data_IF_312489600589
#
_entry.id   IF_312489600589
#
_cell.length_a   1.000
_cell.length_b   1.000
_cell.length_c   1.000
_cell.angle_alpha   90.00
_cell.angle_beta   90.00
_cell.angle_gamma   90.00
#
_symmetry.space_group_name_H-M   'P 1'
#
loop_
_entity.id
_entity.type
_entity.pdbx_description
1 polymer ?
#
# COMPACT_ATOMS: atom_id res chain seq x y z
N UNK A 1 2.27 -8.80 -19.80
CA UNK A 1 1.48 -9.21 -18.57
C UNK A 1 2.28 -8.34 -17.55
N UNK A 2 1.25 -7.94 -16.99
CA UNK A 2 1.85 -7.58 -15.49
C UNK A 2 1.27 -8.81 -14.36
N UNK A 3 2.41 -9.29 -12.89
CA UNK A 3 1.32 -10.02 -12.16
C UNK A 3 2.22 -8.67 -11.03
N UNK A 4 1.19 -8.92 -9.75
CA UNK A 4 1.00 -8.23 -8.71
C UNK A 4 0.93 -9.50 -7.89
N UNK A 5 2.22 -9.01 -6.73
CA UNK A 5 2.03 -9.77 -5.91
C UNK A 5 1.69 -9.12 -4.48
N UNK A 6 0.91 -9.89 -3.88
CA UNK A 6 0.33 -8.87 -2.15
C UNK A 6 1.84 -9.31 -1.74
N UNK A 7 3.03 -8.64 -1.09
CA UNK A 7 3.55 -9.16 0.03
C UNK A 7 2.79 -9.21 1.38
N UNK A 8 2.07 -8.02 1.68
CA UNK A 8 1.36 -7.45 3.09
C UNK A 8 -0.03 -6.94 2.67
N UNK A 9 -1.07 -7.46 3.05
CA UNK A 9 -1.76 -6.45 3.56
C UNK A 9 -2.80 -5.91 4.38
N UNK A 10 -2.12 -5.94 5.75
CA UNK A 10 -2.31 -5.24 6.80
C UNK A 10 -2.12 -3.74 6.88
N UNK A 11 -2.95 -2.88 7.38
CA UNK A 11 -2.46 -1.79 8.06
C UNK A 11 -1.19 -1.68 9.02
N UNK A 12 -0.44 -0.49 9.33
CA UNK A 12 0.80 -0.21 10.37
C UNK A 12 0.14 -1.09 11.65
N UNK A 13 1.52 -1.64 11.75
CA UNK A 13 1.60 -2.76 12.81
C UNK A 13 0.62 -4.63 12.31
N UNK A 14 0.68 -4.47 11.24
CA UNK A 14 0.18 -5.82 11.14
C UNK A 14 -1.16 -6.63 11.53
N UNK A 15 -1.41 -7.58 11.35
CA UNK A 15 -2.55 -8.70 12.22
C UNK A 15 -1.83 -9.81 12.14
N UNK A 16 -2.02 -10.25 13.48
CA UNK A 16 -2.25 -9.27 14.82
C UNK A 16 -1.21 -8.43 15.05
N UNK A 17 -1.78 -7.50 15.66
CA UNK A 17 -0.81 -6.22 15.84
C UNK A 17 -0.52 -6.70 17.44
N UNK A 18 0.92 -6.14 17.45
CA UNK A 18 1.66 -6.71 18.57
C UNK A 18 1.23 -6.54 20.04
N UNK A 19 0.77 -5.69 20.27
CA UNK A 19 0.12 -4.71 21.33
C UNK A 19 -1.56 -4.71 21.48
N UNK A 20 -2.25 -5.42 20.38
CA UNK A 20 -3.71 -5.02 20.31
C UNK A 20 -4.10 -7.01 20.69
N UNK A 21 -5.34 -6.49 21.72
CA UNK A 21 -5.87 -7.33 22.01
C UNK A 21 -7.17 -7.15 22.05
N UNK A 22 -7.55 -6.73 20.93
CA UNK A 22 -9.10 -6.43 20.11
C UNK A 22 -9.78 -8.08 19.66
N UNK A 23 -10.92 -8.45 19.86
CA UNK A 23 -11.68 -9.57 19.39
C UNK A 23 -11.18 -10.46 18.31
N UNK A 24 -10.29 -9.18 16.77
CA UNK A 24 -9.73 -9.80 15.80
C UNK A 24 -8.42 -10.01 15.55
N UNK A 25 -7.81 -9.30 16.93
CA UNK A 25 -6.08 -9.83 16.67
C UNK A 25 -6.41 -10.80 17.62
N UNK A 26 -6.55 -10.91 19.04
CA UNK A 26 -7.16 -12.32 19.94
C UNK A 26 -7.14 -13.58 18.81
N UNK A 27 -8.17 -13.89 17.79
CA UNK A 27 -8.62 -14.40 17.31
C UNK A 27 -7.71 -15.16 16.19
N UNK A 28 -7.14 -13.85 15.46
CA UNK A 28 -5.77 -14.27 14.44
C UNK A 28 -4.52 -14.77 15.22
N UNK A 29 -4.19 -14.13 16.71
CA UNK A 29 -2.78 -14.99 17.39
C UNK A 29 -3.13 -16.30 17.77
N UNK A 30 -4.57 -16.05 18.75
CA UNK A 30 -4.86 -17.71 18.44
C UNK A 30 -4.59 -18.55 17.23
N UNK A 31 -5.15 -18.57 16.70
CA UNK A 31 -4.90 -19.27 15.01
C UNK A 31 -6.09 -19.85 14.83
N UNK A 32 -7.25 -19.23 15.16
CA UNK A 32 -9.05 -19.10 14.95
C UNK A 32 -9.03 -20.25 13.42
N UNK A 33 -9.85 -20.61 13.34
CA UNK A 33 -10.14 -20.92 11.79
C UNK A 33 -10.96 -19.72 11.00
N UNK A 34 -10.57 -20.02 10.19
CA UNK A 34 -11.04 -18.59 9.00
C UNK A 34 -10.15 -17.14 9.63
N UNK A 35 -8.77 -17.15 10.21
CA UNK A 35 -7.92 -16.29 10.56
C UNK A 35 -6.84 -16.77 9.89
N UNK A 36 -6.27 -15.52 9.11
CA UNK A 36 -4.67 -15.41 8.95
C UNK A 36 -3.52 -14.18 9.38
N UNK A 37 -2.78 -14.41 9.80
CA UNK A 37 -2.01 -13.64 10.09
C UNK A 37 -1.77 -12.84 8.56
N UNK A 38 -1.28 -11.81 8.64
CA UNK A 38 -0.88 -10.65 7.55
C UNK A 38 0.12 -9.50 8.38
N UNK A 39 0.84 -8.96 7.02
CA UNK A 39 2.08 -8.10 7.61
C UNK A 39 1.41 -6.92 6.90
N UNK A 40 2.46 -5.90 7.23
CA UNK A 40 1.77 -4.79 6.76
C UNK A 40 2.02 -3.95 5.26
N UNK A 41 0.99 -3.17 4.97
CA UNK A 41 0.81 -3.13 3.08
C UNK A 41 1.75 -2.90 2.32
N UNK A 42 2.29 -3.49 1.87
CA UNK A 42 3.52 -3.83 0.31
C UNK A 42 2.94 -4.89 -0.84
N UNK A 43 3.35 -4.16 -1.92
CA UNK A 43 3.00 -5.20 -3.32
C UNK A 43 4.06 -5.07 -3.79
N UNK A 44 4.82 -6.46 -4.50
CA UNK A 44 5.62 -6.40 -6.21
C UNK A 44 4.71 -6.27 -7.56
N UNK A 45 5.36 -5.62 -8.54
CA UNK A 45 4.61 -5.89 -9.64
C UNK A 45 5.72 -6.30 -10.38
N UNK A 46 5.47 -7.18 -11.15
CA UNK A 46 6.61 -7.48 -12.29
C UNK A 46 5.87 -7.29 -13.78
N UNK A 47 6.71 -7.33 -14.77
CA UNK A 47 6.13 -7.88 -16.43
C UNK A 47 6.99 -9.08 -16.82
N UNK A 48 8.03 -9.69 -16.00
CA UNK A 48 8.96 -10.59 -16.88
C UNK A 48 9.43 -11.39 -15.68
N UNK A 49 8.77 -11.98 -14.76
CA UNK A 49 8.92 -12.40 -13.34
C UNK A 49 10.62 -12.71 -12.65
N UNK A 50 11.72 -12.23 -13.36
CA UNK A 50 12.66 -11.99 -12.86
C UNK A 50 13.30 -10.39 -12.11
N UNK A 51 12.42 -9.12 -12.34
CA UNK A 51 12.52 -8.08 -11.82
C UNK A 51 11.68 -7.21 -11.39
N UNK A 52 11.24 -7.18 -10.17
CA UNK A 52 10.41 -6.62 -9.46
C UNK A 52 10.15 -5.54 -9.23
N UNK A 53 9.49 -4.53 -9.35
CA UNK A 53 9.29 -2.73 -8.15
C UNK A 53 8.00 -3.66 -7.42
N UNK A 54 8.75 -2.91 -5.79
CA UNK A 54 8.04 -2.84 -4.63
C UNK A 54 7.26 -1.42 -4.97
N UNK A 55 6.15 -1.69 -4.40
CA UNK A 55 5.02 -0.30 -4.25
C UNK A 55 4.71 -0.60 -2.72
N UNK A 56 5.29 0.66 -1.86
CA UNK A 56 5.91 0.68 -0.67
C UNK A 56 6.98 -0.36 0.14
N UNK A 57 7.14 0.35 0.76
CA UNK A 57 8.28 -0.61 1.60
C UNK A 57 7.77 -0.88 3.16
N UNK A 58 7.14 -1.60 3.50
CA UNK A 58 7.31 -2.18 4.58
C UNK A 58 8.18 -3.02 5.87
N UNK A 59 8.04 -2.15 6.88
CA UNK A 59 8.92 -3.14 8.14
C UNK A 59 9.17 -4.33 8.01
N UNK A 60 8.01 -4.73 7.70
CA UNK A 60 8.00 -6.31 7.94
C UNK A 60 8.84 -6.94 6.16
N UNK A 61 9.25 -6.01 5.70
CA UNK A 61 9.88 -6.43 4.19
C UNK A 61 10.74 -7.93 4.19
N UNK A 62 11.39 -7.97 4.97
CA UNK A 62 12.41 -9.01 5.49
C UNK A 62 11.59 -10.25 5.21
N UNK A 63 10.65 -10.22 6.28
CA UNK A 63 9.90 -11.65 6.74
C UNK A 63 9.08 -11.90 4.85
N UNK A 64 8.41 -10.59 4.38
CA UNK A 64 7.49 -10.39 3.25
C UNK A 64 8.73 -11.27 2.20
N UNK A 65 9.97 -10.62 1.89
CA UNK A 65 10.80 -11.73 0.68
C UNK A 65 10.75 -13.54 1.51
N UNK A 66 11.04 -13.35 2.64
CA UNK A 66 11.18 -14.78 2.87
C UNK A 66 10.31 -15.60 2.75
N UNK A 67 9.23 -15.32 2.77
CA UNK A 67 7.63 -16.25 2.50
C UNK A 67 7.43 -16.26 1.19
N UNK A 68 7.94 -15.36 0.22
CA UNK A 68 7.50 -15.48 -1.15
C UNK A 68 9.15 -15.51 -2.15
N UNK A 69 9.16 -16.74 -2.36
CA UNK A 69 9.65 -17.67 -3.01
C UNK A 69 10.07 -16.73 -4.63
N UNK A 70 9.29 -16.03 -4.47
CA UNK A 70 9.72 -14.97 -6.22
C UNK A 70 10.85 -14.15 -6.16
N UNK A 71 10.27 -13.71 -5.31
CA UNK A 71 11.05 -12.85 -4.48
C UNK A 71 12.62 -13.11 -3.96
N UNK A 72 13.15 -14.25 -4.02
CA UNK A 72 14.26 -14.79 -3.51
C UNK A 72 15.67 -14.41 -4.29
N UNK A 73 16.86 -14.65 -4.23
CA UNK A 73 18.28 -14.82 -4.75
C UNK A 73 17.68 -15.76 -5.84
N UNK A 74 17.80 -15.61 -7.42
CA UNK A 74 17.87 -16.39 -8.13
C UNK A 74 19.51 -16.36 -9.05
N UNK A 75 20.46 -15.67 -8.98
CA UNK A 75 21.48 -15.98 -9.69
C UNK A 75 22.44 -15.16 -8.58
N UNK A 76 23.81 -15.71 -8.48
CA UNK A 76 25.01 -14.65 -8.11
C UNK A 76 25.26 -15.02 -6.43
N UNK A 77 26.26 -15.11 -5.72
CA UNK A 77 26.19 -15.18 -4.22
C UNK A 77 25.08 -14.16 -3.35
N UNK A 78 25.08 -12.82 -4.31
CA UNK A 78 24.43 -11.83 -3.84
C UNK A 78 23.68 -11.32 -4.56
N UNK A 79 22.21 -11.81 -4.75
CA UNK A 79 21.29 -10.79 -5.81
C UNK A 79 20.12 -10.90 -5.33
N UNK A 80 19.38 -9.25 -5.87
CA UNK A 80 18.58 -9.20 -5.42
C UNK A 80 17.33 -8.89 -7.14
N UNK A 81 16.11 -9.68 -6.89
CA UNK A 81 15.09 -9.43 -8.00
C UNK A 81 14.49 -7.94 -8.15
N UNK A 82 14.27 -6.93 -6.65
CA UNK A 82 13.64 -6.12 -6.37
C UNK A 82 14.94 -4.91 -7.35
N UNK A 83 14.58 -3.88 -8.18
CA UNK A 83 15.37 -3.15 -9.07
C UNK A 83 14.22 -1.38 -8.33
N UNK A 84 13.61 -1.84 -7.97
CA UNK A 84 13.10 0.02 -7.66
C UNK A 84 12.19 -0.66 -6.45
N UNK A 85 11.42 0.78 -6.03
CA UNK A 85 10.79 0.91 -4.72
C UNK A 85 9.89 2.25 -5.51
N UNK A 86 8.76 2.13 -5.24
CA UNK A 86 7.64 3.09 -5.45
C UNK A 86 6.88 3.68 -4.55
N UNK A 87 6.88 4.99 -3.22
CA UNK A 87 6.61 4.61 -2.27
C UNK A 87 5.11 5.72 -2.63
N UNK A 88 4.48 5.65 -1.87
CA UNK A 88 2.96 6.45 -1.70
C UNK A 88 2.65 7.43 -0.91
N UNK A 89 3.63 7.39 0.25
CA UNK A 89 3.32 8.32 1.49
C UNK A 89 4.76 8.29 2.24
N UNK A 90 4.82 8.92 2.99
CA UNK A 90 5.90 9.06 4.31
C UNK A 90 6.04 8.41 5.73
N UNK A 91 4.59 7.58 5.63
CA UNK A 91 4.64 6.74 6.69
C UNK A 91 5.67 6.16 7.03
N UNK A 92 5.33 5.37 8.47
CA UNK A 92 6.55 4.01 8.85
C UNK A 92 6.31 3.16 8.06
N UNK A 93 4.99 2.21 7.88
CA UNK A 93 4.36 0.97 7.56
C UNK A 93 4.89 1.02 5.78
N UNK A 94 5.17 2.83 5.54
CA UNK A 94 5.28 2.31 3.72
C UNK A 94 6.91 2.76 3.60
N UNK A 95 7.86 3.40 4.53
CA UNK A 95 9.12 3.68 4.34
C UNK A 95 10.44 2.64 5.35
N UNK A 96 9.69 2.06 6.46
CA UNK A 96 11.17 1.70 7.10
C UNK A 96 11.52 0.74 6.09
N UNK A 97 10.93 0.00 5.74
CA UNK A 97 11.59 -1.42 4.72
C UNK A 97 12.32 -1.04 3.91
N UNK A 98 12.77 0.45 3.67
CA UNK A 98 13.81 0.60 2.75
C UNK A 98 15.07 0.33 3.72
N UNK A 99 15.14 0.37 5.25
CA UNK A 99 16.69 0.00 5.57
C UNK A 99 16.84 -1.25 5.49
N UNK A 100 15.79 -2.00 5.53
CA UNK A 100 16.47 -3.83 5.23
C UNK A 100 17.26 -4.31 3.67
N UNK A 101 17.04 -3.00 2.61
CA UNK A 101 17.28 -2.90 1.76
C UNK A 101 18.55 -2.10 1.36
N UNK A 102 19.20 -1.76 2.26
CA UNK A 102 20.86 -1.06 2.71
C UNK A 102 21.88 -2.22 2.13
N UNK A 103 22.03 -3.77 1.57
CA UNK A 103 22.76 -4.34 1.43
C UNK A 103 23.39 -4.18 -0.18
N UNK A 104 23.69 -3.17 -0.13
CA UNK A 104 23.91 -2.31 -1.57
C UNK A 104 23.94 -3.38 -3.00
N UNK A 105 23.00 -3.57 -2.92
CA UNK A 105 22.08 -3.81 -4.45
C UNK A 105 21.61 -2.79 -4.91
N UNK A 106 21.81 -2.76 -6.56
CA UNK A 106 21.29 -1.57 -7.04
C UNK A 106 19.69 -1.15 -7.14
N UNK A 107 19.30 -0.22 -7.03
CA UNK A 107 18.23 0.04 -6.85
C UNK A 107 17.73 1.48 -6.71
N UNK A 108 16.12 1.79 -7.68
CA UNK A 108 15.55 3.04 -7.85
C UNK A 108 14.77 3.51 -6.71
N UNK A 109 14.58 4.24 -6.14
CA UNK A 109 13.88 4.85 -4.97
C UNK A 109 12.90 5.72 -5.82
N UNK A 110 11.68 5.26 -5.99
CA UNK A 110 10.60 6.75 -6.82
C UNK A 110 9.96 7.03 -5.84
N UNK A 111 9.60 8.80 -5.40
CA UNK A 111 8.52 9.16 -4.86
C UNK A 111 8.74 10.45 -5.25
N UNK A 112 7.03 11.38 -4.57
CA UNK A 112 6.91 12.29 -4.61
C UNK A 112 8.18 13.43 -3.89
N UNK A 113 8.67 14.56 -4.29
CA UNK A 113 9.27 15.72 -3.24
C UNK A 113 9.59 15.35 -1.93
N UNK A 114 7.98 15.24 -1.29
CA UNK A 114 7.78 15.71 -0.30
C UNK A 114 8.34 14.25 0.31
N UNK A 115 7.54 13.10 -0.06
CA UNK A 115 8.25 11.97 0.89
C UNK A 115 9.60 11.87 0.84
N UNK A 116 10.53 12.39 -0.04
CA UNK A 116 11.86 12.61 -0.39
C UNK A 116 12.41 13.35 0.45
N UNK A 117 11.90 14.36 0.54
CA UNK A 117 12.19 15.08 1.97
C UNK A 117 12.37 14.37 3.39
N UNK A 118 11.25 13.99 3.67
CA UNK A 118 11.30 12.89 4.73
C UNK A 118 12.29 12.16 5.11
N UNK A 119 12.70 11.13 3.57
CA UNK A 119 13.66 10.23 3.55
C UNK A 119 14.91 11.22 4.28
N UNK A 120 15.43 12.34 3.72
CA UNK A 120 16.26 13.39 3.62
C UNK A 120 16.83 13.54 5.06
N UNK A 121 15.36 14.07 5.62
CA UNK A 121 15.34 15.00 6.73
C UNK A 121 16.00 13.49 7.95
N UNK A 122 15.52 12.64 7.85
CA UNK A 122 15.64 11.22 8.85
C UNK A 122 17.12 10.74 8.62
N UNK A 123 17.89 11.09 9.15
CA UNK A 123 19.39 10.45 8.75
C UNK A 123 19.87 9.04 9.19
N UNK A 124 18.93 8.18 9.24
CA UNK A 124 19.10 6.73 9.13
C UNK A 124 18.86 6.39 8.07
N UNK A 125 18.09 6.87 7.08
CA UNK A 125 18.00 6.44 5.71
C UNK A 125 19.52 7.01 4.39
N UNK A 126 20.37 7.34 5.93
CA UNK A 126 21.52 7.76 4.90
C UNK A 126 22.39 6.08 4.54
N UNK A 127 21.48 5.12 5.15
CA UNK A 127 22.26 3.91 4.92
C UNK A 127 22.26 3.41 3.47
N UNK A 128 21.19 3.79 3.06
CA UNK A 128 20.60 3.66 1.52
C UNK A 128 21.95 4.62 0.91
N UNK A 129 23.45 4.11 0.70
CA UNK A 129 24.35 4.36 0.05
C UNK A 129 24.04 4.57 -1.77
N UNK A 130 24.66 6.09 -1.86
CA UNK A 130 24.00 6.58 -2.90
C UNK A 130 24.78 5.70 -4.36
N UNK A 131 25.95 5.52 -4.16
CA UNK A 131 26.23 4.56 -5.07
C UNK A 131 25.58 3.19 -5.96
N UNK A 132 24.87 2.74 -4.34
CA UNK A 132 23.53 2.01 -5.01
C UNK A 132 22.49 2.20 -5.16
N UNK A 133 21.62 3.37 -4.27
CA UNK A 133 20.77 3.88 -4.59
C UNK A 133 20.66 5.27 -5.43
N UNK A 134 19.93 5.63 -6.11
CA UNK A 134 19.60 6.64 -6.77
C UNK A 134 18.06 7.08 -6.13
N UNK A 135 17.60 8.36 -5.75
CA UNK A 135 16.04 8.86 -5.72
C UNK A 135 15.92 9.58 -6.61
N UNK A 136 14.69 9.00 -7.78
CA UNK A 136 14.09 9.49 -8.72
C UNK A 136 12.83 10.29 -8.05
N UNK A 137 12.03 11.71 -8.41
CA UNK A 137 11.23 12.78 -8.06
C UNK A 137 10.44 12.05 -9.05
N UNK A 138 8.83 11.48 -8.72
CA UNK A 138 7.72 11.75 -8.84
C UNK A 138 6.88 12.75 -9.16
N UNK A 139 6.32 12.89 -10.24
CA UNK A 139 5.30 14.30 -10.86
C UNK A 139 4.09 14.17 -11.07
N UNK A 140 3.38 14.93 -10.28
CA UNK A 140 2.25 14.55 -10.52
C UNK A 140 1.00 14.61 -11.54
N UNK A 141 0.33 13.71 -11.86
CA UNK A 141 -0.25 13.45 -13.58
C UNK A 141 0.62 13.25 -14.87
N UNK A 142 1.49 13.15 -14.36
CA UNK A 142 2.28 12.42 -15.62
C UNK A 142 2.81 10.66 -15.28
N UNK A 143 3.05 10.79 -16.74
CA UNK A 143 3.50 8.97 -16.99
C UNK A 143 5.05 8.92 -16.75
N UNK A 144 5.34 8.24 -16.27
CA UNK A 144 7.20 7.82 -15.43
C UNK A 144 7.28 6.56 -16.03
N UNK A 145 8.18 6.02 -16.93
CA UNK A 145 8.88 5.01 -17.17
C UNK A 145 9.26 4.56 -16.25
N UNK A 146 9.81 3.19 -15.31
CA UNK A 146 10.08 2.51 -14.20
C UNK A 146 11.50 1.81 -14.71
N UNK A 147 12.90 2.53 -14.29
CA UNK A 147 13.73 2.05 -14.89
C UNK A 147 14.71 1.28 -13.73
N UNK A 148 15.17 0.70 -13.95
CA UNK A 148 16.69 -0.22 -12.61
C UNK A 148 17.54 1.00 -12.42
N UNK A 149 18.17 0.84 -11.92
CA UNK A 149 19.59 1.98 -11.51
C UNK A 149 20.36 1.97 -12.87
N UNK A 150 20.60 0.41 -13.58
CA UNK A 150 21.84 0.97 -14.44
C UNK A 150 20.98 1.45 -15.57
N UNK A 151 19.74 1.80 -15.70
CA UNK A 151 18.73 2.58 -16.79
C UNK A 151 18.17 1.15 -17.71
N UNK A 152 17.83 0.33 -16.86
CA UNK A 152 17.15 -1.10 -17.58
C UNK A 152 15.62 -0.84 -17.65
N UNK A 153 15.21 -0.66 -18.30
CA UNK A 153 13.71 -0.81 -18.66
C UNK A 153 12.82 -1.78 -18.12
N UNK A 154 12.04 -1.33 -16.83
CA UNK A 154 10.90 -2.81 -16.60
C UNK A 154 9.88 -2.56 -16.87
N UNK A 155 9.37 -2.04 -18.17
CA UNK A 155 8.52 -2.56 -18.65
C UNK A 155 7.47 -2.25 -17.86
N UNK A 156 7.24 -1.14 -16.84
CA UNK A 156 6.08 -1.10 -15.81
C UNK A 156 6.35 0.74 -16.25
N UNK A 157 5.41 1.15 -16.01
CA UNK A 157 4.71 3.07 -16.52
C UNK A 157 4.31 2.86 -14.93
N UNK A 158 4.58 4.49 -14.28
CA UNK A 158 3.22 4.89 -13.44
C UNK A 158 2.93 6.04 -13.68
N UNK A 159 1.61 6.56 -13.16
CA UNK A 159 1.34 7.82 -13.27
C UNK A 159 0.69 7.75 -11.59
N UNK A 160 1.93 8.89 -10.96
CA UNK A 160 1.21 9.44 -9.62
C UNK A 160 0.31 10.56 -9.54
N UNK A 161 -0.68 10.25 -8.50
CA UNK A 161 -2.04 11.35 -8.53
C UNK A 161 -2.05 11.54 -7.12
N UNK A 162 -2.64 12.52 -6.79
CA UNK A 162 -3.33 12.95 -5.37
C UNK A 162 -4.76 12.55 -4.92
N UNK A 163 -4.33 11.78 -3.79
CA UNK A 163 -5.54 11.11 -3.05
C UNK A 163 -5.98 12.12 -1.68
N UNK A 164 -7.04 12.23 -1.36
CA UNK A 164 -7.45 12.54 -0.17
C UNK A 164 -6.43 11.77 1.24
N UNK A 165 -5.76 12.70 1.88
CA UNK A 165 -5.08 11.94 2.53
C UNK A 165 -4.26 12.73 3.63
N UNK A 166 -3.23 12.63 4.82
CA UNK A 166 -2.89 13.05 5.66
C UNK A 166 -1.17 12.96 5.20
N UNK A 167 -0.17 14.10 6.00
CA UNK A 167 0.88 13.93 6.41
C UNK A 167 1.35 12.91 7.29
N UNK A 168 2.87 12.33 7.10
CA UNK A 168 3.07 11.57 8.10
C UNK A 168 2.98 11.75 9.30
N UNK A 169 2.80 10.97 10.47
CA UNK A 169 2.32 10.99 11.49
C UNK A 169 3.31 12.02 11.73
N UNK A 170 4.42 11.45 12.10
CA UNK A 170 5.45 12.49 13.11
C UNK A 170 5.49 13.98 12.33
N UNK A 171 5.08 13.97 11.61
CA UNK A 171 5.47 15.39 10.64
C UNK A 171 4.07 16.27 10.83
N UNK A 172 2.54 15.69 11.55
CA UNK A 172 1.65 16.68 11.71
C UNK A 172 1.95 17.56 12.92
N UNK A 173 1.37 18.39 12.43
CA UNK A 173 1.74 20.09 13.36
C UNK A 173 -0.37 20.22 13.34
N UNK A 174 -0.69 20.38 14.50
CA UNK A 174 -1.96 20.96 14.93
C UNK A 174 -2.23 22.13 15.08
N UNK A 175 -1.02 23.21 14.75
CA UNK A 175 -1.03 24.85 14.55
C UNK A 175 -1.59 24.61 13.79
N UNK A 176 -1.48 23.76 12.44
CA UNK A 176 -1.78 24.04 11.29
C UNK A 176 -3.33 24.10 10.55
N UNK A 177 -3.99 23.60 11.95
CA UNK A 177 -5.74 22.88 11.96
C UNK A 177 -5.81 22.23 11.21
N UNK A 178 -7.24 21.96 10.67
CA UNK A 178 -7.31 20.40 11.10
C UNK A 178 -6.62 19.41 9.95
N UNK A 179 -6.21 20.24 8.88
CA UNK A 179 -5.39 19.15 7.99
C UNK A 179 -3.82 19.05 8.53
N UNK A 180 -3.54 19.46 9.72
CA UNK A 180 -2.32 18.82 10.19
C UNK A 180 -1.42 19.28 9.28
N UNK A 181 -1.21 20.11 8.15
CA UNK A 181 -0.18 20.95 7.34
C UNK A 181 0.23 19.85 5.94
N UNK A 182 -1.18 19.15 5.84
CA UNK A 182 -1.15 18.09 4.74
C UNK A 182 -1.11 18.86 3.33
N UNK A 183 0.07 18.61 2.52
CA UNK A 183 0.31 19.60 0.91
C UNK A 183 -0.02 17.69 0.08
N UNK A 184 -0.28 18.64 -1.37
CA UNK A 184 -0.21 17.90 -2.52
C UNK A 184 1.40 17.38 -2.74
N UNK A 185 0.89 16.07 -2.57
CA UNK A 185 2.02 14.60 -2.44
C UNK A 185 2.29 13.93 -1.47
N UNK A 186 1.88 14.38 -0.22
CA UNK A 186 1.88 13.68 0.99
C UNK A 186 1.37 12.50 1.35
N UNK A 187 0.24 12.08 0.30
CA UNK A 187 -0.54 10.96 0.16
C UNK A 187 -0.82 10.46 -1.31
N UNK A 188 -0.46 9.50 -1.94
CA UNK A 188 -0.64 9.70 -3.94
C UNK A 188 -1.43 8.26 -3.75
N UNK A 189 -2.10 8.37 -4.47
CA UNK A 189 -2.56 6.96 -5.57
C UNK A 189 -1.83 6.97 -6.58
N UNK A 190 -1.47 5.20 -7.25
CA UNK A 190 -0.85 4.98 -8.28
C UNK A 190 -1.82 4.70 -9.18
N UNK A 191 -1.57 4.89 -10.66
CA UNK A 191 -1.79 4.18 -11.45
C UNK A 191 -0.85 3.06 -12.60
N UNK A 192 -0.98 2.12 -12.79
CA UNK A 192 0.14 1.34 -13.05
C UNK A 192 -0.14 0.51 -14.02
N UNK A 193 1.11 0.24 -14.98
CA UNK A 193 0.63 0.12 -16.57
C UNK A 193 1.78 -0.76 -16.79
N UNK A 194 1.23 -1.74 -18.11
CA UNK A 194 2.16 -1.91 -18.41
C UNK A 194 2.55 -1.58 -19.98
N UNK A 195 3.82 -1.48 -20.60
CA UNK A 195 4.41 -0.65 -21.24
C UNK A 195 3.73 -1.67 -22.63
N UNK A 196 3.67 -2.70 -22.24
CA UNK A 196 3.68 -3.95 -22.99
C UNK A 196 2.34 -4.27 -23.75
N UNK A 197 1.42 -4.23 -23.39
CA UNK A 197 -0.33 -4.69 -23.56
C UNK A 197 -1.57 -3.28 -22.78
N UNK A 198 -1.41 -2.20 -22.84
CA UNK A 198 -2.13 -1.50 -22.54
C UNK A 198 -3.02 -1.61 -21.07
N UNK A 199 -2.17 -2.71 -20.31
CA UNK A 199 -2.97 -3.54 -19.28
C UNK A 199 -2.87 -2.63 -18.41
N UNK A 200 -3.62 -2.24 -17.13
CA UNK A 200 -3.17 -1.12 -16.13
C UNK A 200 -4.58 -1.18 -15.24
N UNK A 201 -3.85 -1.14 -13.85
CA UNK A 201 -4.51 -1.20 -12.26
C UNK A 201 -4.15 -0.13 -11.36
N UNK A 202 -4.83 0.23 -10.16
CA UNK A 202 -4.70 0.90 -9.73
C UNK A 202 -4.34 1.06 -8.15
N UNK A 203 -3.70 1.08 -7.57
CA UNK A 203 -2.96 1.34 -6.12
C UNK A 203 -3.44 2.09 -5.69
N UNK A 204 -4.38 2.40 -4.40
CA UNK A 204 -4.58 3.27 -3.47
C UNK A 204 -5.12 2.71 -2.22
N UNK A 205 -3.39 2.73 -1.32
CA UNK A 205 -3.98 2.32 -0.11
C UNK A 205 -3.80 2.74 1.25
N UNK A 206 -4.34 4.06 0.66
CA UNK A 206 -4.68 5.50 1.32
C UNK A 206 -5.34 6.21 0.81
N UNK A 207 -6.92 6.56 1.52
CA UNK A 207 -7.80 7.47 0.83
C UNK A 207 -8.79 8.25 2.02
N UNK A 208 -8.74 8.97 2.25
CA UNK A 208 -9.58 9.91 3.15
C UNK A 208 -11.32 10.07 2.97
N UNK A 209 -11.20 10.12 1.55
CA UNK A 209 -12.50 10.69 0.88
C UNK A 209 -12.39 10.45 -0.65
N UNK A 210 -13.52 9.73 -1.16
CA UNK A 210 -13.52 9.76 -2.21
C UNK A 210 -14.12 10.77 -3.41
N UNK A 211 -13.27 11.65 -3.83
CA UNK A 211 -13.61 12.95 -4.54
C UNK A 211 -14.06 12.52 -5.69
N UNK A 212 -15.11 13.51 -6.66
CA UNK A 212 -15.39 12.98 -7.81
C UNK A 212 -14.10 13.17 -9.05
N UNK A 213 -13.29 13.85 -8.70
CA UNK A 213 -11.91 13.87 -9.74
C UNK A 213 -11.09 12.12 -9.97
N UNK A 214 -11.36 12.05 -8.47
CA UNK A 214 -10.98 10.63 -8.24
C UNK A 214 -11.77 9.18 -8.63
N UNK A 215 -13.11 9.64 -8.37
CA UNK A 215 -14.05 8.52 -8.76
C UNK A 215 -13.91 8.66 -10.41
N UNK A 216 -13.88 9.89 -11.37
CA UNK A 216 -13.85 9.85 -12.27
C UNK A 216 -12.32 8.91 -13.41
N UNK A 217 -11.65 9.02 -12.28
CA UNK A 217 -9.85 8.80 -12.99
C UNK A 217 -10.40 7.00 -12.70
N UNK A 218 -10.58 6.81 -11.94
CA UNK A 218 -10.86 4.92 -11.49
C UNK A 218 -11.83 3.99 -12.28
N UNK A 219 -13.23 5.53 -12.93
CA UNK A 219 -14.37 4.49 -13.04
C UNK A 219 -14.19 3.34 -14.34
N UNK A 220 -14.20 2.62 -14.62
CA UNK A 220 -14.38 1.28 -15.66
C UNK A 220 -13.42 0.74 -15.76
N UNK A 221 -12.04 0.95 -14.80
CA UNK A 221 -10.85 0.67 -14.07
C UNK A 221 -11.23 -1.24 -14.61
N UNK A 222 -9.90 -1.79 -14.74
CA UNK A 222 -10.12 -3.29 -14.77
C UNK A 222 -9.88 -3.37 -13.76
N UNK A 223 -9.14 -3.25 -12.51
CA UNK A 223 -8.85 -3.56 -11.18
C UNK A 223 -8.19 -2.44 -10.71
N UNK A 224 -8.55 -2.12 -9.25
CA UNK A 224 -8.50 -1.48 -8.20
C UNK A 224 -8.12 -2.21 -6.66
N UNK A 225 -6.82 -1.83 -6.32
CA UNK A 225 -6.30 -2.01 -5.00
C UNK A 225 -6.56 -0.92 -4.03
N UNK A 226 -7.94 -1.26 -3.32
CA UNK A 226 -8.48 0.01 -2.70
C UNK A 226 -8.28 -0.02 -1.20
N UNK A 227 -7.95 0.96 0.04
CA UNK A 227 -7.64 1.50 1.07
C UNK A 227 -9.35 0.54 1.84
N UNK A 228 -9.02 -0.11 2.82
CA UNK A 228 -9.63 -1.22 3.15
C UNK A 228 -9.02 -1.15 5.03
N UNK A 229 -8.87 -0.29 5.42
CA UNK A 229 -8.10 0.40 6.65
C UNK A 229 -9.86 -0.05 7.68
N UNK A 230 -10.79 0.33 7.49
CA UNK A 230 -11.83 0.45 8.71
C UNK A 230 -12.54 0.01 8.02
N UNK A 231 -13.98 -0.58 9.12
CA UNK A 231 -15.22 -1.30 8.89
C UNK A 231 -15.85 0.11 8.85
N UNK A 232 -15.65 0.75 10.15
CA UNK A 232 -16.51 2.20 10.50
C UNK A 232 -15.73 3.11 11.15
N UNK A 233 -15.89 4.80 10.96
CA UNK A 233 -15.21 5.69 11.11
C UNK A 233 -14.91 5.88 12.75
N UNK A 234 -15.46 5.17 13.05
CA UNK A 234 -15.21 5.24 14.93
C UNK A 234 -14.12 3.66 15.24
N UNK A 235 -14.27 3.30 14.53
CA UNK A 235 -13.91 1.44 14.73
C UNK A 235 -12.90 1.28 16.12
N UNK A 236 -12.24 1.84 15.98
CA UNK A 236 -11.02 2.02 17.03
C UNK A 236 -11.04 2.51 18.55
N UNK A 237 -12.37 3.55 18.53
CA UNK A 237 -12.68 3.99 19.77
C UNK A 237 -14.11 2.77 19.93
N UNK A 238 -14.44 2.52 19.22
CA UNK A 238 -15.45 1.40 19.35
C UNK A 238 -14.89 0.04 20.11
N UNK A 239 -13.84 -0.59 19.69
CA UNK A 239 -12.81 -1.44 19.73
C UNK A 239 -12.26 -1.33 21.13
N UNK A 240 -11.69 -0.14 21.32
CA UNK A 240 -11.09 0.47 22.59
C UNK A 240 -9.82 0.13 23.10
N UNK A 241 -9.15 0.49 21.71
CA UNK A 241 -7.51 0.19 21.13
C UNK A 241 -7.22 1.65 20.49
N UNK A 242 -8.09 2.73 20.20
CA UNK A 242 -7.85 3.90 20.18
C UNK A 242 -8.94 4.84 20.27
N UNK A 243 -8.51 6.30 19.85
CA UNK A 243 -9.64 7.36 20.23
C UNK A 243 -9.49 8.16 18.28
N UNK A 244 -8.66 7.31 17.61
CA UNK A 244 -8.35 8.05 16.20
C UNK A 244 -10.02 7.83 15.20
N UNK A 245 -10.30 8.58 14.57
CA UNK A 245 -11.28 8.35 13.58
C UNK A 245 -10.43 7.88 12.54
N UNK A 246 -11.03 7.01 11.43
CA UNK A 246 -10.39 6.48 10.16
C UNK A 246 -10.28 8.03 9.09
N UNK A 247 -11.43 8.83 8.70
CA UNK A 247 -11.13 10.62 8.79
C UNK A 247 -9.67 10.96 9.58
N UNK A 248 -9.63 10.94 10.58
CA UNK A 248 -8.67 11.58 11.61
C UNK A 248 -7.32 10.93 10.86
N UNK A 249 -7.11 9.90 10.49
CA UNK A 249 -6.00 9.20 9.95
C UNK A 249 -5.59 8.81 8.79
N UNK A 250 -6.86 9.39 8.19
CA UNK A 250 -6.42 9.92 6.57
C UNK A 250 -6.68 8.59 6.12
N UNK A 251 -8.24 7.99 6.37
CA UNK A 251 -8.87 6.72 5.96
C UNK A 251 -10.53 6.79 6.08
N UNK A 252 -10.85 6.77 4.59
CA UNK A 252 -12.14 6.46 4.72
C UNK A 252 -12.80 4.92 5.09
N UNK A 253 -13.85 4.96 5.72
CA UNK A 253 -14.31 3.57 6.11
C UNK A 253 -14.76 2.73 5.11
N UNK A 254 -14.90 1.66 4.95
CA UNK A 254 -15.53 0.80 4.39
C UNK A 254 -17.23 0.50 4.22
N UNK A 255 -17.81 0.33 5.35
CA UNK A 255 -19.61 0.49 5.08
C UNK A 255 -19.83 1.61 5.84
N UNK A 256 -21.37 1.57 5.05
CA UNK A 256 -22.42 2.80 5.32
C UNK A 256 -22.17 3.92 3.99
N UNK A 257 -23.07 4.63 3.66
CA UNK A 257 -23.63 5.59 2.55
C UNK A 257 -22.47 6.54 2.08
N UNK A 258 -21.37 6.70 3.11
CA UNK A 258 -20.11 7.51 2.54
C UNK A 258 -18.86 6.26 2.23
N UNK A 259 -19.20 5.31 2.58
CA UNK A 259 -18.26 4.47 3.10
C UNK A 259 -17.45 3.34 1.06
N UNK A 260 -16.14 3.11 0.83
CA UNK A 260 -16.10 2.46 -0.21
C UNK A 260 -16.85 1.92 -1.00
N UNK A 261 -17.62 0.23 0.09
CA UNK A 261 -18.48 0.06 -0.74
C UNK A 261 -19.69 0.64 -1.45
N UNK A 262 -19.90 1.66 -0.88
CA UNK A 262 -21.25 2.45 -1.46
C UNK A 262 -20.56 3.30 -2.67
N UNK A 263 -19.87 4.36 -2.54
CA UNK A 263 -19.54 5.27 -3.06
C UNK A 263 -18.57 4.26 -4.77
N UNK A 264 -18.31 2.80 -5.03
CA UNK A 264 -18.11 2.22 -5.60
C UNK A 264 -18.79 1.57 -6.88
N UNK A 265 -20.21 1.30 -6.34
CA UNK A 265 -21.80 0.98 -6.64
C UNK A 265 -21.69 1.02 -8.50
N UNK A 266 -21.13 2.26 -8.81
CA UNK A 266 -21.89 2.81 -9.98
C UNK A 266 -20.40 3.18 -10.89
N UNK A 267 -19.24 2.73 -10.11
CA UNK A 267 -17.98 3.17 -10.75
C UNK A 267 -17.43 2.05 -12.40
N UNK A 268 -18.48 1.07 -12.34
CA UNK A 268 -17.98 0.13 -13.08
C UNK A 268 -16.75 -0.45 -12.82
N UNK A 269 -16.03 -0.37 -11.99
CA UNK A 269 -14.59 -1.10 -11.38
C UNK A 269 -15.05 -2.59 -11.69
N UNK A 270 -13.63 -3.40 -12.72
CA UNK A 270 -14.13 -4.88 -12.19
C UNK A 270 -13.85 -5.45 -11.38
N UNK A 271 -12.98 -5.53 -10.72
CA UNK A 271 -12.12 -6.17 -9.80
C UNK A 271 -11.92 -4.89 -8.60
N UNK A 272 -12.36 -5.43 -7.47
CA UNK A 272 -12.05 -4.20 -6.66
C UNK A 272 -11.60 -5.29 -5.16
N UNK A 273 -10.43 -4.64 -4.87
CA UNK A 273 -9.79 -5.65 -3.50
C UNK A 273 -9.22 -4.34 -2.73
N UNK A 274 -9.72 -4.82 -1.27
CA UNK A 274 -9.29 -3.87 -0.30
C UNK A 274 -8.22 -4.51 0.37
N UNK A 275 -6.97 -3.64 0.42
CA UNK A 275 -5.40 -3.87 1.26
C UNK A 275 -5.24 -2.54 2.16
N UNK A 276 -4.30 -2.74 2.72
CA UNK A 276 -4.09 -1.93 4.19
C UNK A 276 -4.88 -2.14 5.19
N UNK A 277 -5.53 -3.38 5.53
CA UNK A 277 -6.64 -3.40 6.37
C UNK A 277 -6.48 -3.79 7.88
N UNK A 278 -6.62 -2.99 8.87
CA UNK A 278 -6.25 -2.65 10.39
C UNK A 278 -6.90 -4.13 11.12
N UNK A 279 -6.04 -3.77 11.80
CA UNK A 279 -6.38 -5.30 12.55
C UNK A 279 -7.83 -5.23 13.39
N UNK A 280 -8.43 -4.32 13.71
CA UNK A 280 -9.69 -3.92 14.51
C UNK A 280 -10.41 -4.45 12.88
N UNK A 281 -10.40 -4.17 11.96
CA UNK A 281 -11.26 -4.60 11.26
C UNK A 281 -11.58 -6.11 10.65
N UNK A 282 -13.42 -5.98 11.23
CA UNK A 282 -13.97 -7.20 11.35
C UNK A 282 -13.69 -8.33 10.16
N UNK A 283 -13.65 -7.47 8.51
CA UNK A 283 -13.46 -8.32 7.19
C UNK A 283 -12.06 -8.94 7.64
N UNK A 284 -11.28 -8.85 8.21
CA UNK A 284 -10.13 -9.85 8.23
C UNK A 284 -10.54 -11.43 8.96
N UNK A 285 -11.64 -11.40 9.21
CA UNK A 285 -12.71 -12.85 9.93
C UNK A 285 -13.34 -13.63 8.80
N UNK A 286 -12.66 -14.23 7.75
CA UNK A 286 -13.72 -15.05 7.06
C UNK A 286 -15.17 -15.17 7.23
N UNK A 287 -15.15 -15.70 8.51
CA UNK A 287 -17.36 -16.02 8.84
C UNK A 287 -17.68 -14.99 9.37
N UNK A 288 -17.00 -13.58 9.24
CA UNK A 288 -17.76 -12.14 9.57
C UNK A 288 -18.77 -11.82 8.66
N UNK A 289 -19.96 -10.94 9.49
CA UNK A 289 -20.57 -10.26 8.80
C UNK A 289 -19.92 -9.76 7.78
N UNK A 290 -19.66 -8.70 8.12
CA UNK A 290 -18.58 -7.81 7.68
C UNK A 290 -17.98 -8.20 6.38
N UNK A 291 -17.44 -9.50 6.09
CA UNK A 291 -16.59 -10.17 5.17
C UNK A 291 -17.97 -10.40 3.95
N UNK A 292 -19.07 -11.25 4.37
CA UNK A 292 -19.83 -11.71 3.72
C UNK A 292 -20.49 -10.17 3.10
N UNK A 293 -20.71 -9.36 3.66
CA UNK A 293 -21.22 -8.36 3.09
C UNK A 293 -20.18 -7.46 2.14
N UNK A 294 -18.93 -7.54 2.05
CA UNK A 294 -17.62 -6.95 1.37
C UNK A 294 -18.01 -8.07 -0.08
N UNK A 295 -17.98 -9.48 0.03
CA UNK A 295 -17.80 -10.79 -0.84
C UNK A 295 -19.20 -10.24 -2.10
N UNK A 296 -20.47 -10.05 -1.05
CA UNK A 296 -22.12 -9.79 -1.81
C UNK A 296 -21.98 -8.62 -2.80
N UNK A 297 -21.21 -7.58 -2.29
CA UNK A 297 -20.89 -6.40 -2.79
C UNK A 297 -19.73 -6.65 -4.59
N UNK A 298 -19.00 -7.48 -4.44
CA UNK A 298 -18.01 -8.20 -5.12
C UNK A 298 -17.01 -7.32 -5.31
N UNK A 299 -16.31 -7.03 -3.50
CA UNK A 299 -15.38 -7.04 -3.31
C UNK A 299 -14.44 -8.33 -2.75
N UNK A 300 -13.28 -8.38 -2.93
CA UNK A 300 -12.31 -9.00 -2.64
C UNK A 300 -11.47 -8.60 -1.29
N UNK A 301 -11.42 -9.16 -0.05
CA UNK A 301 -10.25 -9.07 0.40
C UNK A 301 -8.76 -9.63 0.13
N UNK A 302 -7.77 -8.61 0.66
CA UNK A 302 -6.54 -9.49 -0.10
C UNK A 302 -5.62 -10.05 1.16
N UNK A 303 -4.59 -10.69 0.66
CA UNK A 303 -4.01 -11.80 2.00
C UNK A 303 -2.51 -11.69 1.29
N UNK A 304 -1.46 -11.75 2.73
CA UNK A 304 -0.22 -12.07 1.83
C UNK A 304 -0.36 -13.37 0.90
N UNK A 305 0.81 -13.37 -0.06
CA UNK A 305 1.19 -14.30 -0.85
C UNK A 305 -0.28 -14.17 -2.07
N UNK A 306 -1.14 -13.18 -2.07
CA UNK A 306 -2.05 -13.15 -3.05
C UNK A 306 -1.40 -12.74 -4.53
N UNK A 307 -1.79 -13.14 -5.74
CA UNK A 307 -1.23 -13.06 -7.04
C UNK A 307 -2.00 -12.73 -7.67
N UNK A 308 -1.99 -11.60 -8.37
CA UNK A 308 -3.42 -11.22 -9.52
C UNK A 308 -2.10 -10.83 -10.41
N UNK A 309 -2.77 -11.67 -11.97
CA UNK A 309 -2.66 -11.18 -13.03
C UNK A 309 -3.50 -10.84 -14.06
N UNK A 310 -2.93 -9.55 -15.05
CA UNK A 310 -3.67 -8.55 -15.68
C UNK A 310 -2.92 -8.22 -17.02
#
# INVERSE_FOLDING_TARGET
MLKILILGSAAGGGSPQWNCNSSVSKKVRDGLPGTSPRTQSSIAVTSNDEDWVLFNASPDLGSQILNNKQMHPKRDLRHSPIKGVVLTNGDVDHVAGLLSLRERQNLSVYAHKRVHSVLKENSIFNVLNPDYVDRRNLEMNKKFEIKSKEGKDLNIEIEAFEVPGKIALWLEDESKGANFGTEEGDTIGLKIFSSQNNKSFFYIPACAEMTTDLAQRIKDSDVVLFDGTLWENDEMATSKVGEKTGQRMGHMNNSGKNGSIEVFRDLGVKRKIFIHINTTNPILLEDSKERKIVEENGWEVSYDGMEIEI
#
